data_IF_216000087262
#
_entry.id   IF_216000087262
#
_cell.length_a   1.000
_cell.length_b   1.000
_cell.length_c   1.000
_cell.angle_alpha   90.00
_cell.angle_beta   90.00
_cell.angle_gamma   90.00
#
_symmetry.space_group_name_H-M   'P 1'
#
loop_
_entity.id
_entity.type
_entity.pdbx_description
1 polymer ?
#
# COMPACT_ATOMS: atom_id res chain seq x y z
N UNK A 1 8.47 13.23 23.66
CA UNK A 1 8.15 11.79 23.87
C UNK A 1 8.09 11.17 22.14
N UNK A 2 8.86 9.93 22.26
CA UNK A 2 8.48 9.40 21.13
C UNK A 2 7.32 8.91 20.82
N UNK A 3 6.67 8.85 19.57
CA UNK A 3 5.31 8.23 19.31
C UNK A 3 5.85 6.35 19.54
N UNK A 4 5.36 5.84 20.25
CA UNK A 4 5.50 4.25 20.24
C UNK A 4 4.41 3.58 19.30
N UNK A 5 4.86 3.04 18.47
CA UNK A 5 4.59 2.29 17.11
C UNK A 5 3.62 1.06 17.69
N UNK A 6 2.32 0.99 17.68
CA UNK A 6 1.81 -0.52 18.49
C UNK A 6 1.54 -1.39 17.79
N UNK A 7 2.64 -2.45 17.41
CA UNK A 7 2.76 -3.64 16.92
C UNK A 7 1.71 -4.32 16.34
N UNK A 8 1.20 -4.71 14.87
CA UNK A 8 -0.16 -5.06 14.46
C UNK A 8 0.16 -6.49 14.02
N UNK A 9 -0.79 -7.11 13.66
CA UNK A 9 -0.30 -8.53 12.79
C UNK A 9 0.04 -8.32 11.21
N UNK A 10 -0.10 -7.24 10.85
CA UNK A 10 0.62 -7.33 9.62
C UNK A 10 2.53 -7.03 9.75
N UNK A 11 2.84 -6.41 10.91
CA UNK A 11 3.95 -6.48 11.45
C UNK A 11 4.55 -8.17 11.86
N UNK A 12 3.83 -9.05 11.88
CA UNK A 12 4.03 -10.74 11.99
C UNK A 12 4.78 -11.21 10.54
N UNK A 13 4.05 -10.16 9.57
CA UNK A 13 4.77 -10.86 8.15
C UNK A 13 6.15 -9.82 7.80
N UNK A 14 6.62 -8.76 8.61
CA UNK A 14 7.54 -8.28 7.92
C UNK A 14 8.90 -8.90 8.00
N UNK A 15 9.30 -8.25 6.55
CA UNK A 15 10.60 -9.21 6.38
C UNK A 15 11.84 -8.43 7.17
N UNK A 16 11.49 -7.49 7.92
CA UNK A 16 12.51 -6.73 8.55
C UNK A 16 12.38 -7.25 10.29
N UNK A 17 13.63 -7.57 10.64
CA UNK A 17 13.90 -8.52 11.78
C UNK A 17 13.50 -7.80 12.85
N UNK A 18 13.49 -6.29 13.12
CA UNK A 18 13.16 -5.69 14.44
C UNK A 18 11.54 -5.17 14.48
N UNK A 19 11.14 -5.13 13.23
CA UNK A 19 9.33 -4.81 13.47
C UNK A 19 8.93 -6.09 13.51
N UNK A 20 9.58 -7.30 13.02
CA UNK A 20 8.79 -8.79 13.03
C UNK A 20 8.91 -8.99 14.90
N UNK A 21 10.26 -8.40 15.41
CA UNK A 21 10.81 -9.01 16.95
C UNK A 21 9.75 -7.96 17.76
N UNK A 22 9.59 -7.27 17.50
CA UNK A 22 8.96 -6.67 18.42
C UNK A 22 7.05 -6.74 18.60
N UNK A 23 6.59 -7.16 17.29
CA UNK A 23 5.19 -7.52 17.36
C UNK A 23 5.21 -8.93 17.31
N UNK A 24 6.09 -9.97 17.74
CA UNK A 24 5.99 -11.58 18.41
C UNK A 24 6.54 -10.99 20.08
N UNK A 25 7.22 -9.91 20.47
CA UNK A 25 7.53 -9.99 21.75
C UNK A 25 6.23 -9.10 22.44
N UNK A 26 5.03 -8.82 21.83
CA UNK A 26 3.86 -8.34 22.15
C UNK A 26 2.43 -9.08 22.05
N UNK A 27 2.97 -10.52 21.88
CA UNK A 27 2.02 -11.86 21.90
C UNK A 27 1.85 -12.20 22.97
N UNK A 28 0.71 -12.25 23.60
CA UNK A 28 -0.11 -12.82 25.20
C UNK A 28 0.81 -14.71 24.98
N UNK A 29 1.48 -14.30 25.25
CA UNK A 29 2.28 -15.59 25.93
C UNK A 29 3.30 -16.02 24.64
N UNK A 30 3.69 -15.45 24.01
CA UNK A 30 5.17 -16.01 22.95
C UNK A 30 4.74 -16.89 22.24
N UNK A 31 6.50 -17.31 21.55
CA UNK A 31 5.96 -18.83 20.59
C UNK A 31 5.62 -20.06 21.09
N UNK A 32 4.30 -20.37 21.13
CA UNK A 32 4.10 -20.83 19.40
C UNK A 32 2.85 -20.12 18.84
N UNK A 33 1.84 -18.72 19.69
CA UNK A 33 0.73 -18.46 19.13
C UNK A 33 0.88 -17.36 18.82
N UNK A 34 2.16 -16.79 18.55
CA UNK A 34 2.38 -15.55 16.95
C UNK A 34 3.19 -16.21 15.97
N UNK A 35 3.34 -16.42 15.32
CA UNK A 35 4.75 -16.52 14.14
C UNK A 35 4.78 -17.87 13.44
N UNK A 36 4.13 -18.65 13.30
CA UNK A 36 4.54 -20.26 13.02
C UNK A 36 4.21 -20.14 11.76
N UNK A 37 2.93 -18.88 11.63
CA UNK A 37 2.64 -19.45 9.87
C UNK A 37 2.50 -17.64 9.58
N UNK A 38 2.77 -16.55 10.51
CA UNK A 38 2.88 -14.87 10.76
C UNK A 38 1.54 -14.51 10.62
N UNK A 39 0.53 -15.16 11.03
CA UNK A 39 -0.65 -14.39 11.26
C UNK A 39 -1.64 -14.69 13.06
N UNK A 40 -2.56 -14.18 13.46
CA UNK A 40 -3.06 -13.93 14.40
C UNK A 40 -4.64 -14.47 14.62
N UNK A 41 -4.58 -16.17 14.44
CA UNK A 41 -6.14 -16.51 14.27
C UNK A 41 -7.08 -16.22 15.26
N UNK A 42 -6.43 -15.00 16.21
CA UNK A 42 -8.11 -14.58 17.17
C UNK A 42 -8.13 -13.50 16.83
N UNK A 43 -8.50 -12.16 16.07
CA UNK A 43 -8.79 -11.13 15.29
C UNK A 43 -7.99 -10.24 16.78
N UNK A 44 -6.83 -10.51 16.19
CA UNK A 44 -5.91 -9.61 17.06
C UNK A 44 -5.55 -10.05 18.47
N UNK A 45 -6.38 -10.89 19.50
CA UNK A 45 -6.66 -10.83 20.74
C UNK A 45 -5.08 -11.79 21.14
N UNK A 46 -4.10 -11.74 20.18
CA UNK A 46 -2.87 -12.90 20.59
C UNK A 46 -2.05 -11.73 21.08
N UNK A 47 -2.35 -10.35 20.66
CA UNK A 47 -1.20 -8.98 21.07
C UNK A 47 -1.84 -8.62 22.44
N UNK A 48 -1.17 -8.20 23.61
CA UNK A 48 -1.05 -8.03 24.57
C UNK A 48 -2.38 -6.93 24.74
N UNK A 49 -2.92 -6.03 25.53
CA UNK A 49 -3.51 -5.37 25.49
C UNK A 49 -2.72 -4.22 26.20
N UNK A 50 -2.35 -3.14 25.57
CA UNK A 50 -1.43 -2.18 25.97
C UNK A 50 -2.43 -1.00 26.13
N UNK A 51 -2.68 -0.45 27.94
CA UNK A 51 -3.39 0.73 28.48
C UNK A 51 -1.98 1.90 27.66
N UNK A 52 -2.28 2.54 27.03
CA UNK A 52 -2.06 3.76 26.84
C UNK A 52 -1.76 5.12 27.98
N UNK A 53 -1.33 5.67 27.97
CA UNK A 53 -1.72 6.80 28.54
C UNK A 53 -2.05 7.68 27.96
N UNK A 54 -3.21 8.84 28.14
CA UNK A 54 -3.40 10.00 27.08
C UNK A 54 -2.75 10.17 25.95
N UNK A 55 -1.58 10.91 26.93
CA UNK A 55 -0.22 11.64 25.59
C UNK A 55 -0.23 10.34 24.64
N UNK A 56 0.69 9.58 25.30
CA UNK A 56 0.95 8.34 24.08
C UNK A 56 -0.28 8.27 23.29
N UNK A 57 -1.47 7.77 23.59
CA UNK A 57 -2.38 7.25 22.79
C UNK A 57 -2.55 9.10 21.80
N UNK A 58 -2.39 9.88 22.03
CA UNK A 58 -2.46 11.48 21.20
C UNK A 58 -1.22 10.97 20.08
N UNK A 59 -0.15 10.72 20.57
CA UNK A 59 1.36 10.59 19.72
C UNK A 59 0.57 9.47 18.50
N UNK A 60 0.00 8.39 18.99
CA UNK A 60 0.47 7.37 18.35
C UNK A 60 -1.53 7.78 17.75
N UNK A 61 -2.04 8.57 17.73
CA UNK A 61 -3.53 8.65 16.51
C UNK A 61 -2.49 9.70 15.88
N UNK A 62 -1.32 10.92 15.79
CA UNK A 62 -1.05 11.37 14.92
C UNK A 62 0.08 10.61 14.27
N UNK A 63 0.41 9.85 14.51
CA UNK A 63 1.67 8.61 13.84
C UNK A 63 0.20 8.14 12.99
N UNK A 64 -0.66 7.61 13.26
CA UNK A 64 -2.05 6.69 12.45
C UNK A 64 -2.34 7.52 11.36
N UNK A 65 -2.70 8.61 11.54
CA UNK A 65 -3.17 9.67 10.84
C UNK A 65 -2.14 10.51 9.75
N UNK A 66 -1.03 9.99 9.77
CA UNK A 66 0.07 10.34 8.95
C UNK A 66 0.29 9.49 7.86
N UNK A 67 0.27 8.97 8.63
CA UNK A 67 0.10 7.07 8.05
C UNK A 67 -0.75 6.56 6.96
N UNK A 68 -2.14 7.13 7.16
CA UNK A 68 -2.85 6.84 6.49
C UNK A 68 -3.61 8.42 5.16
N UNK A 69 -2.98 8.95 5.25
CA UNK A 69 -2.73 10.07 4.62
C UNK A 69 -1.53 9.94 4.04
N UNK A 70 -0.71 9.15 3.84
CA UNK A 70 0.22 9.04 3.11
C UNK A 70 -0.14 7.60 2.48
N UNK A 71 -0.67 6.78 2.69
CA UNK A 71 -1.95 5.43 2.12
C UNK A 71 -2.67 6.33 0.88
N UNK A 72 -3.33 7.43 1.52
CA UNK A 72 -4.32 7.75 0.26
C UNK A 72 -4.15 8.22 -0.69
N UNK A 73 -2.43 9.19 -0.27
CA UNK A 73 -2.01 9.84 -1.46
C UNK A 73 -1.33 8.37 -2.24
N UNK A 74 -1.25 7.59 -2.38
CA UNK A 74 -0.39 6.48 -2.76
C UNK A 74 -1.21 6.36 -3.81
N UNK A 75 -2.76 5.47 -2.80
CA UNK A 75 -3.97 5.21 -3.74
C UNK A 75 -4.23 6.11 -4.62
N UNK A 76 -4.37 7.25 -4.48
CA UNK A 76 -4.62 8.47 -5.36
C UNK A 76 -4.07 8.23 -6.79
N UNK A 77 -2.43 8.37 -6.39
CA UNK A 77 -1.43 8.13 -7.59
C UNK A 77 -1.73 6.65 -8.44
N UNK A 78 -1.94 5.68 -7.76
CA UNK A 78 -2.50 4.02 -8.55
C UNK A 78 -4.10 4.42 -9.25
N UNK A 79 -4.73 5.20 -8.50
CA UNK A 79 -6.06 5.31 -9.19
C UNK A 79 -5.90 6.15 -10.52
N UNK A 80 -4.95 7.26 -10.48
CA UNK A 80 -4.87 8.05 -11.78
C UNK A 80 -3.71 7.56 -12.54
N UNK A 81 -3.20 6.69 -11.98
CA UNK A 81 -1.78 5.75 -12.69
C UNK A 81 -2.25 6.11 -14.03
N UNK A 82 -3.52 4.78 -14.15
CA UNK A 82 -3.85 4.69 -15.43
C UNK A 82 -4.22 5.62 -16.85
N UNK A 83 -4.71 6.52 -16.13
CA UNK A 83 -5.22 7.83 -16.83
C UNK A 83 -4.42 8.58 -17.30
N UNK A 84 -3.29 8.62 -16.64
CA UNK A 84 -2.04 9.75 -16.40
C UNK A 84 -0.83 8.90 -17.95
N UNK A 85 -1.03 7.46 -17.66
CA UNK A 85 -0.21 7.02 -18.91
C UNK A 85 -0.99 6.89 -20.49
N UNK A 86 -2.33 6.85 -20.63
CA UNK A 86 -3.07 7.11 -21.60
C UNK A 86 -2.97 8.33 -21.70
N UNK A 87 -2.78 9.65 -21.15
CA UNK A 87 -2.54 10.73 -21.73
C UNK A 87 -1.28 11.03 -22.32
N UNK A 88 -0.35 10.27 -21.41
CA UNK A 88 1.21 10.70 -22.31
C UNK A 88 0.51 9.78 -23.50
N UNK A 89 0.67 8.58 -23.86
CA UNK A 89 0.37 7.66 -24.94
C UNK A 89 -0.23 8.61 -26.27
N UNK A 90 -1.64 9.33 -25.55
CA UNK A 90 -2.30 10.11 -26.51
C UNK A 90 -1.46 11.65 -26.83
N UNK A 91 -0.99 11.86 -26.46
CA UNK A 91 0.06 13.13 -26.65
C UNK A 91 1.39 12.20 -27.62
N UNK A 92 1.69 11.37 -27.37
CA UNK A 92 3.13 10.54 -28.30
C UNK A 92 2.27 10.39 -29.36
N UNK A 93 0.63 9.81 -29.40
CA UNK A 93 0.35 9.80 -30.93
C UNK A 93 0.05 10.82 -31.66
N UNK A 94 0.06 11.69 -31.21
CA UNK A 94 -0.02 13.37 -31.70
C UNK A 94 1.31 13.70 -32.82
N UNK A 95 2.48 13.64 -31.64
CA UNK A 95 3.51 13.78 -32.00
C UNK A 95 3.79 13.16 -33.23
N UNK A 96 3.74 11.84 -33.10
CA UNK A 96 3.71 10.40 -34.14
C UNK A 96 2.93 10.62 -35.37
N UNK A 97 1.67 10.97 -35.82
CA UNK A 97 0.96 11.22 -36.63
C UNK A 97 1.77 12.73 -37.35
N UNK A 98 2.22 13.93 -36.73
CA UNK A 98 2.31 14.49 -37.28
C UNK A 98 4.05 14.67 -37.83
N UNK A 99 4.57 13.72 -37.58
CA UNK A 99 6.11 13.02 -37.92
C UNK A 99 5.95 11.68 -38.90
N UNK A 100 4.57 11.20 -39.39
CA UNK A 100 4.32 10.80 -40.60
C UNK A 100 5.36 9.25 -40.28
N UNK A 101 5.52 8.54 -38.67
CA UNK A 101 5.51 7.31 -38.11
C UNK A 101 4.46 6.50 -38.12
N UNK A 102 3.53 6.21 -38.87
CA UNK A 102 2.45 5.51 -38.97
C UNK A 102 2.71 4.24 -38.33
N UNK A 103 3.70 3.28 -38.13
CA UNK A 103 3.85 1.88 -37.39
C UNK A 103 3.96 2.38 -35.58
N UNK A 104 4.40 3.34 -35.13
CA UNK A 104 4.39 4.06 -34.01
C UNK A 104 3.56 4.15 -33.90
N UNK A 105 2.51 5.32 -34.59
CA UNK A 105 0.90 5.51 -34.42
C UNK A 105 0.17 4.31 -34.29
N UNK A 106 0.11 3.32 -34.78
CA UNK A 106 -0.82 1.69 -34.85
C UNK A 106 -0.19 1.46 -33.73
N UNK A 107 0.99 1.16 -33.46
CA UNK A 107 1.31 0.35 -32.22
C UNK A 107 0.76 1.22 -30.49
N UNK A 108 0.79 3.09 -30.78
CA UNK A 108 0.07 3.36 -29.83
C UNK A 108 -1.08 3.53 -29.71
N UNK A 109 -1.94 3.06 -30.46
CA UNK A 109 -3.44 3.39 -30.74
C UNK A 109 -3.54 2.11 -30.16
N UNK A 110 -2.98 0.68 -30.60
CA UNK A 110 -3.29 -0.74 -29.88
C UNK A 110 -3.28 -0.54 -28.48
N UNK A 111 -1.82 0.04 -27.61
CA UNK A 111 -1.48 0.25 -26.44
C UNK A 111 -2.26 0.74 -25.60
N UNK A 112 -3.42 1.92 -25.86
CA UNK A 112 -4.14 2.79 -25.48
C UNK A 112 -5.45 1.72 -25.39
N UNK A 113 -5.86 1.13 -26.28
CA UNK A 113 -6.83 0.23 -26.49
C UNK A 113 -6.83 -1.49 -25.55
N UNK A 114 -5.88 -1.42 -25.40
CA UNK A 114 -5.59 -2.73 -24.58
C UNK A 114 -5.80 -2.01 -23.06
N UNK A 115 -4.72 -1.02 -22.54
CA UNK A 115 -5.25 -0.42 -21.70
C UNK A 115 -6.88 0.28 -20.93
N UNK A 116 -7.50 0.35 -22.01
CA UNK A 116 -8.91 1.04 -21.51
C UNK A 116 -9.38 -0.34 -21.81
N UNK A 117 -9.32 -1.33 -22.35
CA UNK A 117 -10.21 -2.61 -22.09
C UNK A 117 -9.95 -3.14 -20.71
N UNK A 118 -9.03 -3.50 -20.32
CA UNK A 118 -8.57 -3.38 -18.61
C UNK A 118 -8.75 -2.64 -18.55
N UNK A 119 -8.93 -1.89 -17.93
CA UNK A 119 -9.44 -1.12 -16.75
C UNK A 119 -11.47 -1.11 -17.09
N UNK A 120 -11.75 -1.64 -18.41
CA UNK A 120 -13.19 -1.61 -18.31
C UNK A 120 -13.97 -3.18 -18.10
N UNK A 121 -12.74 -4.18 -17.56
CA UNK A 121 -13.09 -5.29 -17.75
C UNK A 121 -12.64 -5.76 -16.01
N UNK A 122 -12.46 -4.66 -14.79
CA UNK A 122 -11.92 -4.47 -13.72
C UNK A 122 -13.24 -3.84 -12.66
N UNK A 123 -14.26 -3.95 -13.24
CA UNK A 123 -15.41 -2.92 -12.89
C UNK A 123 -16.65 -4.59 -12.48
#
# INVERSE_FOLDING_TARGET
MKAIKIPCEHDLLSKNHNVWADAVMRCKGGNPYCGADGFCHADGKCFADQELTREQAILEMDRLAQELYEAKQENGKLKTSSESLINQLEFALEQNKKNGKSERVFAIRYCISEIKKTLRGAA
#
